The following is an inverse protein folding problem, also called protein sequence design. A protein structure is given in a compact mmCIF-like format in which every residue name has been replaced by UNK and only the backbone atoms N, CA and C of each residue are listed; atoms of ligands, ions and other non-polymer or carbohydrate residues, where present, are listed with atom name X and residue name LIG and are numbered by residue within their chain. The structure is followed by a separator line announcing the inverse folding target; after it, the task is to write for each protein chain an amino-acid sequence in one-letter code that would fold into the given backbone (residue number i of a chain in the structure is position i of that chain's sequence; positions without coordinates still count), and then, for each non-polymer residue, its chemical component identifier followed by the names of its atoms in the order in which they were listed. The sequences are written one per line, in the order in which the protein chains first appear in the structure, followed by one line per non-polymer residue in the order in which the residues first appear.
data_IF_187183727511
#
_entry.id   IF_187183727511
#
_cell.length_a   1.000
_cell.length_b   1.000
_cell.length_c   1.000
_cell.angle_alpha   90.00
_cell.angle_beta   90.00
_cell.angle_gamma   90.00
#
_symmetry.space_group_name_H-M   'P 1'
#
loop_
_entity.id
_entity.type
_entity.pdbx_description
1 polymer ?
#
# COMPACT_ATOMS: atom_id res chain seq x y z
N UNK A 1 21.13 -49.54 53.62
CA UNK A 1 21.62 -48.69 52.93
C UNK A 1 21.17 -50.14 51.55
N UNK A 2 20.11 -49.81 50.97
CA UNK A 2 20.39 -51.12 49.54
C UNK A 2 20.11 -50.16 47.98
N UNK A 3 20.60 -50.84 47.47
CA UNK A 3 20.69 -49.82 45.77
C UNK A 3 19.30 -49.64 45.14
N UNK A 4 19.27 -48.57 44.63
CA UNK A 4 17.86 -48.64 44.03
C UNK A 4 18.28 -48.63 42.54
N UNK A 5 18.07 -50.08 41.47
CA UNK A 5 18.17 -50.66 40.62
C UNK A 5 17.64 -49.19 39.42
N UNK A 6 18.42 -49.05 38.69
CA UNK A 6 17.87 -47.99 37.92
C UNK A 6 17.08 -49.15 36.53
N UNK A 7 15.87 -48.45 36.78
CA UNK A 7 15.37 -49.18 35.19
C UNK A 7 15.06 -48.53 34.15
N UNK A 8 16.48 -48.94 33.44
CA UNK A 8 16.66 -48.29 31.88
C UNK A 8 15.83 -48.89 31.33
N UNK A 9 14.53 -48.37 30.85
CA UNK A 9 13.56 -48.37 30.40
C UNK A 9 13.78 -49.35 28.81
N UNK A 10 12.84 -50.22 28.14
CA UNK A 10 12.97 -50.82 27.50
C UNK A 10 11.77 -50.18 26.08
N UNK A 11 13.02 -49.26 25.37
CA UNK A 11 12.01 -48.64 24.57
C UNK A 11 11.73 -49.64 23.37
N UNK A 12 10.35 -49.49 23.49
CA UNK A 12 9.72 -50.36 22.53
C UNK A 12 9.31 -49.57 21.00
N UNK A 13 9.84 -50.72 20.28
CA UNK A 13 10.09 -50.57 19.07
C UNK A 13 8.67 -49.28 18.17
N UNK A 14 7.78 -49.70 18.71
CA UNK A 14 6.47 -48.75 18.47
C UNK A 14 6.93 -47.12 18.73
N UNK A 15 7.31 -47.24 20.01
CA UNK A 15 7.46 -45.94 20.45
C UNK A 15 8.91 -45.21 20.23
N UNK A 16 9.77 -46.11 19.36
CA UNK A 16 11.07 -45.15 18.88
C UNK A 16 10.52 -44.59 16.97
N UNK A 17 9.20 -45.57 16.48
CA UNK A 17 8.57 -44.83 14.85
C UNK A 17 7.68 -43.92 15.88
N UNK A 18 7.04 -43.74 16.66
CA UNK A 18 6.14 -42.65 17.02
C UNK A 18 7.35 -41.57 17.22
N UNK A 19 8.00 -41.82 17.52
CA UNK A 19 9.14 -40.29 18.06
C UNK A 19 10.05 -40.26 16.67
N UNK A 20 10.49 -41.22 15.67
CA UNK A 20 11.03 -40.51 14.47
C UNK A 20 10.03 -40.00 13.85
N UNK A 21 8.71 -40.64 13.94
CA UNK A 21 7.50 -39.87 13.15
C UNK A 21 6.90 -38.19 13.67
N UNK A 22 7.46 -38.21 15.18
CA UNK A 22 6.88 -37.07 16.02
C UNK A 22 8.31 -35.81 15.51
N UNK A 23 9.01 -36.46 15.05
CA UNK A 23 10.20 -35.58 14.87
C UNK A 23 10.27 -35.27 13.30
N UNK A 24 9.98 -36.09 12.57
CA UNK A 24 9.50 -35.47 11.20
C UNK A 24 8.65 -34.64 10.87
N UNK A 25 7.78 -34.82 11.39
CA UNK A 25 6.63 -33.72 11.78
C UNK A 25 7.07 -32.14 12.64
N UNK A 26 7.81 -32.05 13.55
CA UNK A 26 8.24 -31.14 13.68
C UNK A 26 9.30 -29.94 12.95
N UNK A 27 10.04 -31.06 11.79
CA UNK A 27 10.80 -30.50 11.16
C UNK A 27 10.02 -29.70 9.81
N UNK A 28 8.55 -30.29 9.86
CA UNK A 28 8.25 -30.08 8.63
C UNK A 28 7.31 -28.60 8.98
N UNK A 29 6.57 -28.34 10.20
CA UNK A 29 6.15 -27.20 10.69
C UNK A 29 7.58 -26.09 10.49
N UNK A 30 8.68 -26.66 11.16
CA UNK A 30 9.53 -25.80 11.33
C UNK A 30 9.82 -24.88 9.92
N UNK A 31 10.05 -26.36 8.86
CA UNK A 31 10.04 -25.76 7.43
C UNK A 31 9.04 -25.30 6.87
N UNK A 32 8.44 -25.04 7.01
CA UNK A 32 6.64 -24.23 6.12
C UNK A 32 7.08 -23.11 7.57
N UNK A 33 7.42 -23.18 8.57
CA UNK A 33 7.32 -21.58 9.43
C UNK A 33 8.50 -20.99 8.89
N UNK A 34 9.33 -21.34 8.59
CA UNK A 34 10.81 -20.71 7.69
C UNK A 34 10.70 -20.67 6.20
N UNK A 35 9.88 -20.95 5.14
CA UNK A 35 9.82 -21.25 4.06
C UNK A 35 8.47 -20.87 3.35
N UNK A 36 7.59 -20.72 4.52
CA UNK A 36 6.18 -20.23 3.96
C UNK A 36 6.04 -19.29 3.19
N UNK A 37 4.51 -18.76 3.46
CA UNK A 37 4.48 -17.19 2.68
C UNK A 37 3.59 -16.18 4.02
N UNK A 38 3.57 -16.87 5.58
CA UNK A 38 3.78 -16.51 6.34
C UNK A 38 4.98 -16.91 7.06
N UNK A 39 5.97 -16.98 6.59
CA UNK A 39 7.35 -17.99 7.34
C UNK A 39 7.75 -16.42 7.76
N UNK A 40 8.76 -16.38 8.48
CA UNK A 40 10.04 -15.83 9.24
C UNK A 40 10.81 -15.27 8.15
N UNK A 41 10.95 -15.49 7.02
CA UNK A 41 12.01 -15.27 6.19
C UNK A 41 10.96 -14.50 5.33
N UNK A 42 9.94 -14.43 5.04
CA UNK A 42 9.08 -14.04 4.41
C UNK A 42 8.43 -12.47 5.16
N UNK A 43 8.65 -12.58 6.39
CA UNK A 43 8.21 -11.06 6.91
C UNK A 43 8.58 -9.70 7.01
N UNK A 44 10.02 -10.14 5.92
CA UNK A 44 10.36 -8.37 5.91
C UNK A 44 10.31 -8.09 4.40
N UNK A 45 9.59 -9.09 3.20
CA UNK A 45 9.16 -8.59 2.21
C UNK A 45 8.12 -7.89 2.35
N UNK A 46 6.77 -9.13 3.60
CA UNK A 46 5.56 -8.37 3.85
C UNK A 46 5.44 -7.03 4.41
N UNK A 47 6.38 -7.28 4.91
CA UNK A 47 6.52 -5.77 5.83
C UNK A 47 6.89 -4.63 5.52
N UNK A 48 7.83 -5.09 3.55
CA UNK A 48 8.26 -4.20 3.35
C UNK A 48 6.83 -3.84 2.18
N UNK A 49 5.88 -4.28 1.66
CA UNK A 49 4.81 -4.59 0.96
C UNK A 49 4.13 -3.54 1.50
N UNK A 50 3.52 -3.99 3.11
CA UNK A 50 2.81 -3.31 3.78
C UNK A 50 2.94 -1.66 3.82
N UNK A 51 4.54 -1.04 4.17
CA UNK A 51 4.76 0.44 3.91
C UNK A 51 4.73 0.56 3.10
N UNK A 52 4.90 -0.23 1.62
CA UNK A 52 4.85 0.76 0.06
C UNK A 52 3.02 0.91 0.07
N UNK A 53 2.21 -0.49 0.21
CA UNK A 53 0.66 0.22 0.09
C UNK A 53 0.42 1.69 1.30
N UNK A 54 0.60 1.40 2.72
CA UNK A 54 0.40 2.66 3.13
C UNK A 54 1.31 3.93 3.03
N UNK A 55 1.86 4.27 1.76
CA UNK A 55 2.54 5.43 1.41
C UNK A 55 1.43 5.48 -0.04
N UNK A 56 1.19 4.48 -1.26
CA UNK A 56 -0.42 4.65 -1.66
C UNK A 56 -1.27 4.92 -1.37
N UNK A 57 -1.44 4.95 -0.35
CA UNK A 57 -2.33 4.83 0.73
C UNK A 57 -2.88 6.46 1.14
N UNK A 58 -1.99 6.94 1.82
CA UNK A 58 -1.44 8.65 2.07
C UNK A 58 -1.69 9.65 0.78
N UNK A 59 -0.81 8.96 -0.46
CA UNK A 59 -0.40 10.17 -1.77
C UNK A 59 -2.71 9.87 -1.94
N UNK A 60 -2.75 8.84 -2.01
CA UNK A 60 -4.52 8.66 -2.42
C UNK A 60 -5.37 9.52 -1.50
N UNK A 61 -5.52 9.50 -0.10
CA UNK A 61 -6.09 10.10 0.85
C UNK A 61 -6.29 11.48 0.36
N UNK A 62 -4.62 12.13 -0.12
CA UNK A 62 -4.48 13.52 -0.06
C UNK A 62 -5.56 13.87 -1.04
N UNK A 63 -5.11 12.85 -2.73
CA UNK A 63 -5.71 13.42 -4.04
C UNK A 63 -7.02 13.37 -3.85
N UNK A 64 -7.52 12.24 -3.09
CA UNK A 64 -9.45 12.27 -2.94
C UNK A 64 -9.83 13.66 -2.09
N UNK A 65 -9.12 14.13 -1.00
CA UNK A 65 -9.65 14.92 -0.22
C UNK A 65 -9.61 16.02 -0.87
N UNK A 66 -8.39 16.79 -1.80
CA UNK A 66 -8.64 17.99 -3.10
C UNK A 66 -9.70 17.69 -3.87
N UNK A 67 -10.22 16.70 -4.35
CA UNK A 67 -11.64 16.32 -5.41
C UNK A 67 -12.47 16.29 -4.44
N UNK A 68 -12.62 15.69 -3.50
CA UNK A 68 -14.01 16.13 -2.14
C UNK A 68 -13.96 17.72 -2.32
N UNK A 69 -12.95 18.48 -1.77
CA UNK A 69 -13.15 19.60 -1.92
C UNK A 69 -13.80 20.52 -3.26
N UNK A 70 -13.23 19.85 -4.56
CA UNK A 70 -13.75 20.61 -5.80
C UNK A 70 -15.20 20.17 -6.16
N UNK A 71 -15.60 18.76 -5.82
CA UNK A 71 -16.72 18.28 -6.25
C UNK A 71 -17.65 18.77 -5.16
N UNK A 72 -17.56 19.25 -4.11
CA UNK A 72 -18.30 20.35 -2.96
C UNK A 72 -18.64 21.70 -3.71
N UNK A 73 -17.50 22.31 -4.47
CA UNK A 73 -17.42 23.60 -5.10
C UNK A 73 -18.40 23.15 -6.17
N UNK A 74 -18.71 21.87 -6.95
CA UNK A 74 -19.48 21.66 -8.08
C UNK A 74 -21.03 21.25 -7.54
N UNK A 75 -21.17 21.57 -6.53
CA UNK A 75 -22.67 21.76 -5.86
C UNK A 75 -23.60 21.81 -7.18
N UNK A 76 -24.71 20.48 -7.91
CA UNK A 76 -25.59 21.29 -8.64
C UNK A 76 -26.54 22.31 -8.54
N UNK A 77 -26.86 22.28 -6.90
CA UNK A 77 -27.66 23.42 -6.44
C UNK A 77 -27.10 24.55 -6.29
N UNK A 78 -25.59 24.60 -5.99
CA UNK A 78 -25.29 26.09 -5.95
C UNK A 78 -23.54 25.89 -6.03
N UNK A 79 -23.33 25.84 -7.48
CA UNK A 79 -21.80 25.70 -8.09
C UNK A 79 -21.12 27.22 -7.96
N UNK A 80 -19.81 26.44 -7.72
CA UNK A 80 -18.93 28.19 -7.93
C UNK A 80 -19.01 28.86 -8.97
N UNK A 81 -19.63 29.71 -9.74
CA UNK A 81 -19.10 30.26 -11.02
C UNK A 81 -18.22 30.34 -11.52
N UNK A 82 -16.62 30.43 -10.18
CA UNK A 82 -15.38 30.86 -10.74
C UNK A 82 -14.94 29.27 -11.23
N UNK A 83 -14.91 28.39 -10.31
CA UNK A 83 -14.90 27.26 -10.75
C UNK A 83 -15.39 26.53 -11.87
N UNK A 84 -16.59 26.40 -11.98
CA UNK A 84 -17.66 26.04 -12.89
C UNK A 84 -16.92 26.95 -14.36
N UNK A 85 -16.73 27.99 -14.44
CA UNK A 85 -16.14 28.92 -16.00
C UNK A 85 -14.50 28.25 -16.45
N UNK A 86 -13.99 28.11 -15.31
CA UNK A 86 -12.86 27.35 -15.75
C UNK A 86 -12.91 26.06 -15.86
N UNK A 87 -13.10 25.34 -15.07
CA UNK A 87 -13.57 23.78 -15.98
C UNK A 87 -14.19 24.15 -16.94
N UNK A 88 -15.01 24.74 -17.77
CA UNK A 88 -15.57 24.71 -19.06
C UNK A 88 -15.05 25.22 -20.07
N UNK A 89 -14.19 26.45 -19.47
CA UNK A 89 -12.63 26.88 -20.62
C UNK A 89 -11.97 25.89 -20.28
N UNK A 90 -11.57 25.08 -19.56
CA UNK A 90 -10.15 23.97 -19.59
C UNK A 90 -10.32 22.52 -20.36
N UNK A 91 -12.01 22.36 -19.85
CA UNK A 91 -12.26 21.15 -20.79
C UNK A 91 -12.89 20.81 -21.93
N UNK A 92 -13.72 22.20 -22.34
CA UNK A 92 -14.72 22.30 -23.63
C UNK A 92 -14.11 23.38 -23.94
N UNK A 93 -12.83 23.75 -23.87
CA UNK A 93 -11.79 25.08 -24.79
C UNK A 93 -13.27 26.06 -25.27
N UNK A 94 -14.61 26.43 -24.60
CA UNK A 94 -15.37 27.78 -24.94
C UNK A 94 -14.72 28.60 -23.96
N UNK A 95 -14.69 29.91 -24.80
CA UNK A 95 -14.86 30.94 -24.08
C UNK A 95 -16.20 31.24 -23.94
N UNK A 96 -16.57 32.10 -23.18
CA UNK A 96 -18.01 33.28 -23.08
C UNK A 96 -17.99 34.09 -24.34
N UNK A 97 -18.77 34.55 -24.54
CA UNK A 97 -18.78 35.23 -25.77
C UNK A 97 -18.72 36.76 -25.73
N UNK A 98 -18.40 36.86 -24.44
CA UNK A 98 -17.91 38.46 -24.14
C UNK A 98 -16.68 38.22 -24.03
N UNK A 99 -15.68 37.86 -23.39
CA UNK A 99 -14.70 37.11 -23.73
C UNK A 99 -13.24 37.69 -24.89
N UNK A 100 -12.36 38.25 -24.45
CA UNK A 100 -11.34 39.07 -25.62
C UNK A 100 -9.76 38.48 -25.20
N UNK A 101 -9.49 37.90 -25.60
CA UNK A 101 -7.81 37.34 -26.03
C UNK A 101 -6.86 38.99 -26.29
N UNK A 102 -6.10 38.78 -25.54
CA UNK A 102 -5.20 40.29 -25.64
C UNK A 102 -3.72 39.68 -26.11
N UNK A 103 -3.50 39.53 -26.89
CA UNK A 103 -1.59 39.19 -27.08
C UNK A 103 -1.13 40.36 -26.58
N UNK A 104 -0.60 40.14 -25.71
CA UNK A 104 0.52 41.30 -25.16
C UNK A 104 2.17 41.25 -25.55
N UNK A 105 2.33 42.35 -26.76
CA UNK A 105 3.05 42.48 -26.91
C UNK A 105 4.18 42.61 -26.54
N UNK A 106 4.53 41.31 -26.06
CA UNK A 106 5.85 41.67 -24.66
C UNK A 106 6.90 42.84 -25.82
N UNK A 107 7.59 43.68 -25.07
CA UNK A 107 8.03 44.43 -26.13
C UNK A 107 9.50 43.63 -25.92
N UNK A 108 10.21 43.45 -27.40
CA UNK A 108 11.11 42.68 -27.50
C UNK A 108 12.53 43.29 -26.24
N UNK A 109 13.12 42.30 -25.71
CA UNK A 109 14.18 42.32 -24.52
C UNK A 109 15.24 42.59 -25.06
N UNK A 110 15.44 42.57 -26.18
CA UNK A 110 16.67 42.86 -27.25
C UNK A 110 17.00 44.53 -27.39
N UNK A 111 15.77 45.60 -27.06
CA UNK A 111 16.48 46.64 -27.45
C UNK A 111 16.48 47.51 -26.36
N UNK A 112 17.46 46.85 -25.19
CA UNK A 112 17.84 47.43 -23.78
C UNK A 112 18.92 46.51 -23.94
N UNK A 113 20.08 46.46 -24.20
CA UNK A 113 21.99 46.11 -24.79
C UNK A 113 22.26 47.12 -25.04
#
# INVERSE_FOLDING_TARGET
MTPRKHDTGRVNLGERLASAFALIVLLLIGALALFGPAGVIAWGENAAMLQAHSKRIAELRETKAALENRVRLLDPDNVDPDLGSELVRHNLGVMHPDEYVIELDMPDKSATE
#
